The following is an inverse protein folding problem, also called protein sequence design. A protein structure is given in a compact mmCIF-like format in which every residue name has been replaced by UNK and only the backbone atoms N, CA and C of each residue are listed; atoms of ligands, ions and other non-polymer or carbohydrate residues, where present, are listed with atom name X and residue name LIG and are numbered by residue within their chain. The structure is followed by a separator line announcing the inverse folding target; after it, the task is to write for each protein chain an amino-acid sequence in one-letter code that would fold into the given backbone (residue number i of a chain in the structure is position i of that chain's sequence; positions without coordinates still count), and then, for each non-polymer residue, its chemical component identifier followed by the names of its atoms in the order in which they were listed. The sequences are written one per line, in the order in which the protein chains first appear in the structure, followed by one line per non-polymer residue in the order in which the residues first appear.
data_IF_384201048138
#
_entry.id   IF_384201048138
#
_cell.length_a   1.000
_cell.length_b   1.000
_cell.length_c   1.000
_cell.angle_alpha   90.00
_cell.angle_beta   90.00
_cell.angle_gamma   90.00
#
_symmetry.space_group_name_H-M   'P 1'
#
loop_
_entity.id
_entity.type
_entity.pdbx_description
1 polymer ?
#
# COMPACT_ATOMS: atom_id res chain seq x y z
N UNK A 1 12.69 -1.15 9.77
CA UNK A 1 12.28 -1.15 7.95
C UNK A 1 11.16 -1.59 7.80
N UNK A 2 10.53 -1.08 6.39
CA UNK A 2 9.41 -2.08 5.99
C UNK A 2 9.59 -3.07 5.44
N UNK A 3 8.73 -4.40 6.08
CA UNK A 3 8.85 -5.59 5.35
C UNK A 3 8.14 -5.97 4.16
N UNK A 4 7.26 -5.33 4.05
CA UNK A 4 6.23 -5.70 2.82
C UNK A 4 6.77 -5.19 1.45
N UNK A 5 6.54 -6.25 0.18
CA UNK A 5 6.80 -5.35 -0.87
C UNK A 5 5.52 -4.81 -1.31
N UNK A 6 4.87 -3.79 -0.91
CA UNK A 6 3.85 -2.54 -1.34
C UNK A 6 3.55 -2.64 -3.09
N UNK A 7 4.31 -2.60 -3.62
CA UNK A 7 4.31 -2.73 -4.88
C UNK A 7 3.57 -4.65 -5.48
N UNK A 8 4.26 -5.24 -5.05
CA UNK A 8 3.58 -6.58 -5.28
C UNK A 8 2.24 -6.73 -4.38
N UNK A 9 2.18 -6.56 -3.60
CA UNK A 9 0.96 -6.64 -2.23
C UNK A 9 -0.30 -5.96 -2.91
N UNK A 10 -0.34 -4.49 -3.78
CA UNK A 10 -1.39 -3.86 -4.63
C UNK A 10 -1.38 -4.67 -5.57
N UNK A 11 -0.64 -5.16 -6.69
CA UNK A 11 -0.85 -6.02 -7.52
C UNK A 11 -1.60 -7.06 -7.28
N UNK A 12 -1.10 -7.91 -5.95
CA UNK A 12 -1.71 -9.16 -5.79
C UNK A 12 -3.26 -9.20 -5.37
N UNK A 13 -3.76 -7.97 -4.62
CA UNK A 13 -4.98 -7.49 -4.34
C UNK A 13 -6.30 -6.89 -5.32
N UNK A 14 -4.76 -6.21 -6.55
CA UNK A 14 -5.99 -6.23 -8.23
C UNK A 14 -6.54 -7.43 -8.30
N UNK A 15 -5.32 -8.20 -8.52
CA UNK A 15 -5.53 -9.58 -9.05
C UNK A 15 -6.38 -10.69 -8.46
N UNK A 16 -6.79 -10.82 -7.07
CA UNK A 16 -7.54 -11.51 -6.09
C UNK A 16 -8.94 -10.48 -6.21
N UNK A 17 -9.37 -9.35 -6.61
CA UNK A 17 -10.60 -8.99 -7.29
C UNK A 17 -11.39 -8.73 -8.05
N UNK A 18 -10.33 -9.24 -9.37
CA UNK A 18 -10.91 -9.31 -10.94
C UNK A 18 -10.16 -7.89 -11.50
N UNK A 19 -9.82 -6.96 -10.69
CA UNK A 19 -9.41 -5.08 -11.03
C UNK A 19 -8.32 -5.59 -11.82
N UNK A 20 -8.31 -3.99 -11.81
CA UNK A 20 -6.73 -3.52 -12.13
C UNK A 20 -6.21 -2.11 -11.89
N UNK A 21 -4.88 -1.87 -11.42
CA UNK A 21 -4.89 -0.71 -10.50
C UNK A 21 -5.22 0.44 -11.14
N UNK A 22 -5.27 0.62 -12.84
CA UNK A 22 -6.47 2.10 -13.07
C UNK A 22 -7.73 1.66 -12.77
N UNK A 23 -8.47 0.80 -13.03
CA UNK A 23 -9.83 0.43 -11.96
C UNK A 23 -9.77 0.89 -10.49
N UNK A 24 -9.14 0.25 -9.86
CA UNK A 24 -8.62 1.04 -8.27
C UNK A 24 -8.87 2.09 -8.42
N UNK A 25 -7.89 2.87 -8.94
CA UNK A 25 -7.51 3.99 -8.67
C UNK A 25 -8.94 5.12 -8.81
N UNK A 26 -9.41 4.67 -10.15
CA UNK A 26 -10.91 5.01 -10.40
C UNK A 26 -11.95 5.30 -9.42
N UNK A 27 -12.14 3.76 -8.73
CA UNK A 27 -13.31 3.55 -7.68
C UNK A 27 -12.99 4.38 -6.59
N UNK A 28 -11.25 4.83 -6.30
CA UNK A 28 -11.24 6.07 -5.33
C UNK A 28 -10.84 7.28 -5.56
N UNK A 29 -11.40 7.53 -6.96
CA UNK A 29 -11.71 8.72 -7.38
C UNK A 29 -10.04 9.33 -7.61
N UNK A 30 -8.91 8.83 -8.28
CA UNK A 30 -7.59 9.00 -8.21
C UNK A 30 -7.20 8.38 -9.76
N UNK A 31 -5.85 9.14 -10.06
CA UNK A 31 -5.39 8.53 -11.31
C UNK A 31 -4.94 7.59 -11.05
N UNK A 32 -4.57 6.27 -12.36
CA UNK A 32 -3.32 5.26 -12.05
C UNK A 32 -1.77 5.87 -12.43
N UNK A 33 -1.72 6.95 -12.73
CA UNK A 33 -0.45 7.80 -12.10
C UNK A 33 0.01 7.92 -10.94
N UNK A 34 -0.81 8.28 -9.98
CA UNK A 34 -1.16 8.63 -8.83
C UNK A 34 -0.69 7.26 -8.13
N UNK A 35 -1.67 6.46 -8.00
CA UNK A 35 -1.13 4.87 -7.54
C UNK A 35 -0.21 4.76 -7.92
N UNK A 36 0.99 4.58 -8.98
CA UNK A 36 2.01 4.12 -9.40
C UNK A 36 2.82 4.84 -8.67
N UNK A 37 2.70 6.13 -8.35
CA UNK A 37 3.67 6.89 -8.07
C UNK A 37 3.69 6.60 -6.04
N UNK A 38 2.65 6.52 -5.70
CA UNK A 38 2.64 5.81 -4.37
C UNK A 38 3.30 4.68 -4.25
N UNK A 39 2.93 3.40 -4.66
CA UNK A 39 3.51 2.20 -4.46
C UNK A 39 4.78 1.77 -5.29
N UNK A 40 5.60 2.81 -5.46
CA UNK A 40 7.04 2.95 -6.13
C UNK A 40 7.95 3.60 -4.86
N UNK A 41 7.08 4.62 -3.92
CA UNK A 41 7.84 5.23 -3.42
C UNK A 41 7.48 4.42 -1.79
N UNK A 42 8.65 4.45 -1.17
CA UNK A 42 8.49 3.47 0.27
C UNK A 42 7.80 4.82 1.13
N UNK A 43 7.84 5.97 1.05
CA UNK A 43 7.20 6.94 2.13
C UNK A 43 6.30 7.46 1.10
N UNK A 44 5.60 6.84 0.05
CA UNK A 44 3.72 7.22 -0.56
C UNK A 44 3.05 6.21 0.27
N UNK A 45 3.37 5.57 0.87
CA UNK A 45 2.23 4.67 1.77
C UNK A 45 2.45 4.91 3.48
N UNK A 46 3.61 4.96 3.72
CA UNK A 46 3.84 5.20 5.25
C UNK A 46 4.54 6.62 5.33
N UNK A 47 3.75 7.53 6.27
CA UNK A 47 4.95 8.47 6.06
C UNK A 47 6.10 8.65 6.84
N UNK A 48 7.59 8.92 6.30
CA UNK A 48 8.79 8.94 6.21
C UNK A 48 8.88 9.11 7.86
N UNK A 49 8.38 10.25 8.54
CA UNK A 49 8.43 10.54 9.87
C UNK A 49 8.28 9.26 10.91
N UNK A 50 7.06 8.42 10.44
CA UNK A 50 6.14 6.92 11.08
C UNK A 50 7.65 5.78 11.14
N UNK A 51 7.84 6.02 9.84
CA UNK A 51 8.68 5.27 9.84
C UNK A 51 10.43 5.51 10.70
N UNK A 52 10.54 6.63 10.59
CA UNK A 52 11.86 7.05 11.55
C UNK A 52 11.53 7.06 13.21
N UNK A 53 10.10 6.79 13.40
CA UNK A 53 9.76 6.76 14.79
C UNK A 53 10.35 5.06 15.49
N UNK A 54 9.29 4.23 14.20
CA UNK A 54 9.68 2.89 14.77
C UNK A 54 10.93 2.51 14.47
N UNK A 55 11.83 2.68 13.54
CA UNK A 55 13.09 2.32 13.37
C UNK A 55 14.03 3.14 14.58
N UNK A 56 13.48 3.91 15.35
CA UNK A 56 14.26 4.97 16.25
C UNK A 56 13.48 4.25 18.16
N UNK A 57 12.67 3.01 17.77
CA UNK A 57 12.72 2.46 18.83
C UNK A 57 12.74 0.79 18.50
N UNK A 58 13.10 0.30 17.32
CA UNK A 58 13.83 -1.11 16.80
C UNK A 58 13.01 -1.79 16.91
N UNK A 59 11.92 -1.64 16.25
CA UNK A 59 10.89 -2.05 14.99
C UNK A 59 10.91 -2.53 13.92
N UNK A 60 10.67 -3.33 13.24
CA UNK A 60 10.00 -3.36 11.98
C UNK A 60 8.55 -3.13 11.64
N UNK A 61 8.32 -3.08 10.67
CA UNK A 61 7.20 -2.67 10.18
C UNK A 61 6.51 -3.94 9.50
N UNK A 62 5.39 -4.81 9.86
CA UNK A 62 4.85 -5.08 8.68
C UNK A 62 3.48 -5.55 8.77
N UNK A 63 2.77 -4.80 7.42
CA UNK A 63 1.07 -4.22 7.24
C UNK A 63 0.43 -5.97 6.81
N UNK A 64 -0.41 -5.99 7.36
CA UNK A 64 -1.32 -7.56 7.05
C UNK A 64 -2.55 -6.97 6.82
N UNK A 65 -3.03 -6.97 5.29
CA UNK A 65 -4.10 -6.53 4.90
C UNK A 65 -5.45 -7.90 4.93
N UNK A 66 -6.55 -7.08 6.09
CA UNK A 66 -7.71 -7.92 5.99
C UNK A 66 -8.83 -7.63 5.44
N UNK A 67 -9.19 -8.27 4.90
CA UNK A 67 -11.39 -8.16 4.08
C UNK A 67 -12.16 -7.94 5.06
N UNK A 68 -12.51 -6.72 4.53
CA UNK A 68 -13.56 -6.23 5.11
C UNK A 68 -15.21 -7.24 5.27
N UNK A 69 -15.19 -7.48 6.99
CA UNK A 69 -16.62 -8.27 6.74
C UNK A 69 -17.70 -7.54 5.74
N UNK A 70 -18.64 -7.95 5.31
CA UNK A 70 -20.00 -7.40 4.60
C UNK A 70 -20.62 -7.09 5.92
N UNK A 71 -21.35 -5.71 5.99
CA UNK A 71 -22.19 -5.58 7.32
C UNK A 71 -23.31 -5.91 7.26
#
# INVERSE_FOLDING_TARGET
MILNNIEKDIKMKCLENDTTQVGLAEKIGKTGQYINRIVKKSDGVLNKTFVQMMDGLGYDIELIYVKREEK
#
